data_IF_619291521185
#
_entry.id   IF_619291521185
#
_cell.length_a   1.000
_cell.length_b   1.000
_cell.length_c   1.000
_cell.angle_alpha   90.00
_cell.angle_beta   90.00
_cell.angle_gamma   90.00
#
_symmetry.space_group_name_H-M   'P 1'
#
loop_
_entity.id
_entity.type
_entity.pdbx_description
1 polymer ?
#
# COMPACT_ATOMS: atom_id res chain seq x y z
N UNK A 1 -16.74 -20.14 -14.12
CA UNK A 1 -16.36 -19.00 -13.14
C UNK A 1 -17.49 -17.45 -13.40
N UNK A 2 -17.81 -17.28 -12.71
CA UNK A 2 -18.57 -15.88 -12.44
C UNK A 2 -17.70 -15.11 -12.35
N UNK A 3 -17.85 -13.66 -13.03
CA UNK A 3 -16.71 -12.76 -12.77
C UNK A 3 -17.62 -11.70 -11.21
N UNK A 4 -16.99 -11.11 -10.61
CA UNK A 4 -17.55 -10.55 -9.97
C UNK A 4 -18.30 -8.90 -10.43
N UNK A 5 -19.28 -8.67 -10.32
CA UNK A 5 -20.10 -7.25 -10.42
C UNK A 5 -19.35 -6.14 -10.61
N UNK A 6 -19.61 -5.19 -11.41
CA UNK A 6 -19.18 -3.78 -11.40
C UNK A 6 -19.37 -3.36 -9.76
N UNK A 7 -18.66 -2.95 -9.21
CA UNK A 7 -19.13 -1.94 -8.08
C UNK A 7 -20.07 -0.94 -7.90
N UNK A 8 -21.03 -0.79 -7.78
CA UNK A 8 -21.86 -0.06 -7.83
C UNK A 8 -22.12 1.04 -6.31
N UNK A 9 -21.19 2.51 -6.56
CA UNK A 9 -21.40 3.00 -5.51
C UNK A 9 -22.31 3.32 -5.28
N UNK A 10 -22.65 3.12 -4.30
CA UNK A 10 -23.94 3.62 -3.02
C UNK A 10 -23.48 4.33 -1.93
N UNK A 11 -23.38 5.39 -2.01
CA UNK A 11 -23.52 6.44 -0.74
C UNK A 11 -24.29 6.15 0.51
N UNK A 12 -23.96 4.75 1.24
CA UNK A 12 -24.87 4.87 2.56
C UNK A 12 -24.13 6.13 3.50
N UNK A 13 -25.53 7.07 3.18
CA UNK A 13 -24.90 8.13 4.26
C UNK A 13 -26.24 7.83 5.32
N UNK A 14 -25.20 7.02 6.66
CA UNK A 14 -25.90 7.20 7.96
C UNK A 14 -26.56 7.61 8.04
N UNK A 15 -28.15 8.17 9.33
CA UNK A 15 -28.65 9.09 9.85
C UNK A 15 -28.40 9.50 10.58
N UNK A 16 -26.96 9.79 11.39
CA UNK A 16 -26.72 9.70 12.53
C UNK A 16 -25.71 11.22 12.39
N UNK A 17 -26.54 12.42 13.03
CA UNK A 17 -26.21 13.66 11.75
C UNK A 17 -24.78 13.93 12.05
N UNK A 18 -24.23 15.32 11.09
CA UNK A 18 -22.85 15.03 10.99
C UNK A 18 -21.81 16.60 12.27
N UNK A 19 -20.94 15.31 12.82
CA UNK A 19 -19.76 15.73 13.68
C UNK A 19 -18.92 16.35 12.59
N UNK A 20 -19.31 17.44 12.32
CA UNK A 20 -18.26 18.30 11.39
C UNK A 20 -16.60 17.83 11.27
N UNK A 21 -16.61 17.09 12.53
CA UNK A 21 -15.00 16.79 12.55
C UNK A 21 -14.34 16.10 11.45
N UNK A 22 -13.50 16.34 10.52
CA UNK A 22 -12.48 15.83 9.93
C UNK A 22 -12.35 13.95 10.30
N UNK A 23 -12.61 13.40 9.58
CA UNK A 23 -12.48 11.78 9.98
C UNK A 23 -11.02 11.77 10.21
N UNK A 24 -11.15 10.85 11.45
CA UNK A 24 -9.76 10.47 12.37
C UNK A 24 -9.03 9.65 11.59
N UNK A 25 -7.93 9.72 11.09
CA UNK A 25 -6.98 8.73 10.39
C UNK A 25 -7.01 7.38 10.82
N UNK A 26 -7.45 6.13 10.55
CA UNK A 26 -7.09 4.75 11.23
C UNK A 26 -5.53 4.56 11.14
N UNK A 27 -5.19 4.01 12.27
CA UNK A 27 -3.69 2.90 12.18
C UNK A 27 -3.36 1.82 10.95
N UNK A 28 -2.45 2.14 10.72
CA UNK A 28 -1.57 0.97 10.08
C UNK A 28 -1.13 -0.18 10.50
N UNK A 29 -1.79 -0.96 10.69
CA UNK A 29 -1.13 -2.59 11.71
C UNK A 29 -0.25 -3.71 10.30
N UNK A 30 0.81 -3.66 10.84
CA UNK A 30 1.13 -4.85 9.90
C UNK A 30 1.88 -5.60 11.17
N UNK A 31 0.73 -7.25 10.89
CA UNK A 31 1.13 -8.35 12.00
C UNK A 31 2.67 -8.66 12.02
N UNK A 32 3.33 -9.19 13.03
CA UNK A 32 4.22 -10.36 13.29
C UNK A 32 4.20 -11.37 11.99
N UNK A 33 5.64 -12.05 11.66
CA UNK A 33 5.64 -13.05 10.63
C UNK A 33 4.90 -14.22 10.58
N UNK A 34 4.03 -14.99 10.54
CA UNK A 34 3.28 -15.77 10.77
C UNK A 34 4.22 -17.47 10.39
N UNK A 35 5.37 -17.36 9.76
CA UNK A 35 6.37 -18.06 9.41
C UNK A 35 7.29 -18.35 10.85
N UNK A 36 7.68 -20.44 10.46
CA UNK A 36 8.88 -20.39 11.65
C UNK A 36 9.40 -21.12 10.72
N UNK A 37 10.86 -21.12 10.79
CA UNK A 37 11.79 -20.06 10.94
C UNK A 37 11.14 -18.13 10.52
N UNK A 38 11.17 -17.03 11.11
CA UNK A 38 10.62 -15.84 10.43
C UNK A 38 11.26 -15.40 9.35
N UNK A 39 10.56 -14.86 8.18
CA UNK A 39 10.91 -14.20 6.97
C UNK A 39 11.96 -13.50 7.13
N UNK A 40 13.10 -13.16 6.77
CA UNK A 40 14.34 -12.21 7.24
C UNK A 40 14.02 -10.79 6.97
N UNK A 41 13.00 -10.51 6.01
CA UNK A 41 12.48 -9.63 6.05
C UNK A 41 11.18 -9.18 6.92
N UNK A 42 10.73 -9.55 7.32
CA UNK A 42 9.40 -9.32 8.03
C UNK A 42 9.46 -9.86 9.79
N UNK A 43 9.90 -8.45 10.80
CA UNK A 43 10.08 -7.57 10.18
C UNK A 43 11.44 -7.14 9.68
N UNK A 44 11.85 -6.50 8.63
CA UNK A 44 13.63 -6.15 8.29
C UNK A 44 14.16 -5.48 9.09
N UNK A 45 15.47 -5.42 9.50
CA UNK A 45 16.12 -5.14 10.68
C UNK A 45 15.79 -3.28 10.21
N UNK A 46 16.70 -2.61 10.58
CA UNK A 46 16.73 -1.07 10.65
C UNK A 46 17.43 -0.74 9.44
N UNK A 47 18.73 -1.83 9.79
CA UNK A 47 20.35 -1.58 9.12
C UNK A 47 19.84 -2.07 7.95
N UNK A 48 19.13 -2.79 7.17
CA UNK A 48 19.22 -3.65 6.38
C UNK A 48 18.70 -2.93 4.53
N UNK A 49 19.23 -2.63 3.99
CA UNK A 49 18.88 -2.00 2.93
C UNK A 49 18.08 -2.83 1.90
N UNK A 50 16.60 -2.01 1.82
CA UNK A 50 15.64 -2.62 1.55
C UNK A 50 14.73 -1.71 0.76
N UNK A 51 14.40 -2.39 -0.69
CA UNK A 51 12.93 -1.33 -1.60
C UNK A 51 11.24 -1.98 -0.80
N UNK A 52 11.09 -1.47 -0.54
CA UNK A 52 9.10 -2.02 0.20
C UNK A 52 8.22 -1.29 -0.78
N UNK A 53 7.23 -1.88 -1.03
CA UNK A 53 6.07 -1.71 -2.01
C UNK A 53 5.17 -1.99 -0.68
N UNK A 54 4.00 -1.14 -0.63
CA UNK A 54 2.70 -1.28 -0.17
C UNK A 54 1.31 -0.72 -0.93
N UNK A 55 0.92 -1.69 -1.04
CA UNK A 55 -0.47 -1.25 -2.24
C UNK A 55 -1.35 -2.11 -1.86
N UNK A 56 -2.75 -1.77 -1.88
CA UNK A 56 -3.83 -1.86 -1.75
C UNK A 56 -5.10 -1.05 -2.27
N UNK A 57 -6.48 -1.60 -1.96
CA UNK A 57 -7.81 -0.85 -2.53
C UNK A 57 -7.51 0.45 -1.58
N UNK A 58 -7.77 1.91 -2.65
CA UNK A 58 -7.46 2.89 -2.35
C UNK A 58 -8.58 3.37 -1.21
N UNK A 59 -9.40 2.81 -1.61
CA UNK A 59 -10.67 3.03 -0.03
C UNK A 59 -10.10 2.83 1.17
N UNK A 60 -9.46 1.35 1.62
CA UNK A 60 -8.87 1.30 2.84
C UNK A 60 -7.62 2.42 3.41
N UNK A 61 -6.66 2.67 2.04
CA UNK A 61 -5.63 3.31 2.20
C UNK A 61 -6.11 4.91 2.72
N UNK A 62 -7.40 5.48 2.24
CA UNK A 62 -8.48 7.03 2.33
C UNK A 62 -8.65 7.05 4.01
N UNK A 63 -8.92 5.65 4.62
CA UNK A 63 -8.95 5.92 5.47
C UNK A 63 -7.42 6.19 6.60
N UNK A 64 -6.55 5.42 6.40
CA UNK A 64 -5.35 5.83 6.64
C UNK A 64 -5.15 7.61 6.41
N UNK A 65 -5.26 8.13 5.67
CA UNK A 65 -4.82 9.22 5.11
C UNK A 65 -6.35 10.11 4.64
N UNK A 66 -7.23 10.67 5.59
CA UNK A 66 -8.34 10.92 5.38
C UNK A 66 -7.94 12.51 4.79
N UNK A 67 -8.83 13.40 3.98
CA UNK A 67 -8.29 14.42 3.39
C UNK A 67 -7.15 14.90 2.42
N UNK A 68 -6.33 13.39 2.30
CA UNK A 68 -5.63 13.44 1.02
C UNK A 68 -6.41 13.53 -0.40
N UNK A 69 -5.98 14.45 -1.27
CA UNK A 69 -6.51 14.08 -2.51
C UNK A 69 -5.77 13.25 -3.40
N UNK A 70 -6.50 12.37 -4.16
CA UNK A 70 -5.66 11.54 -5.07
C UNK A 70 -6.37 12.07 -6.48
N UNK A 71 -5.36 12.31 -7.59
CA UNK A 71 -5.23 12.13 -8.39
C UNK A 71 -5.51 11.06 -9.44
N UNK A 72 -6.51 10.81 -10.53
CA UNK A 72 -6.42 9.44 -11.62
C UNK A 72 -5.46 10.11 -12.48
N UNK A 73 -5.30 11.29 -12.79
CA UNK A 73 -4.52 11.84 -14.11
C UNK A 73 -3.13 10.86 -14.65
N UNK A 74 -3.59 10.15 -15.55
CA UNK A 74 -3.01 9.22 -16.05
C UNK A 74 -2.18 9.52 -17.14
N UNK A 75 -2.17 11.04 -18.16
CA UNK A 75 -1.83 11.59 -18.69
C UNK A 75 -0.49 12.71 -18.33
N UNK A 76 -0.84 13.26 -17.08
CA UNK A 76 0.15 13.85 -16.75
C UNK A 76 0.29 13.80 -15.21
N UNK A 77 0.74 12.46 -14.42
CA UNK A 77 0.75 12.01 -13.32
C UNK A 77 1.45 12.44 -12.43
N UNK A 78 0.93 13.79 -11.03
CA UNK A 78 1.68 14.20 -10.41
C UNK A 78 2.62 13.19 -9.62
N UNK A 79 3.76 13.30 -9.30
CA UNK A 79 4.72 12.25 -9.01
C UNK A 79 6.24 13.15 -7.78
N UNK A 80 5.94 12.90 -6.66
CA UNK A 80 4.87 12.07 -5.91
C UNK A 80 3.61 12.51 -5.93
N UNK A 81 2.26 12.09 -5.82
CA UNK A 81 0.98 12.14 -5.28
C UNK A 81 1.35 12.69 -4.01
N UNK A 82 0.14 13.69 -3.86
CA UNK A 82 0.28 14.10 -1.86
C UNK A 82 0.04 12.71 -1.25
N UNK A 83 -0.63 11.64 -1.83
CA UNK A 83 -0.58 10.66 -0.47
C UNK A 83 0.34 9.38 -0.60
N UNK A 84 1.65 9.47 -1.44
CA UNK A 84 2.53 8.61 -1.50
C UNK A 84 3.46 9.08 -0.58
N UNK A 85 4.45 9.83 -0.29
CA UNK A 85 5.00 9.92 0.69
C UNK A 85 4.31 9.57 2.64
N UNK A 86 2.80 10.06 2.23
CA UNK A 86 2.52 9.80 3.80
C UNK A 86 2.18 8.65 3.98
N UNK A 87 2.14 7.49 2.89
CA UNK A 87 1.75 6.30 3.07
C UNK A 87 3.07 5.41 3.44
N UNK A 88 4.53 5.92 2.44
CA UNK A 88 5.57 5.45 2.71
C UNK A 88 5.88 5.85 4.13
N UNK A 89 5.52 7.08 5.00
CA UNK A 89 6.09 7.27 5.80
C UNK A 89 5.14 6.44 7.55
N UNK A 90 3.55 6.35 7.03
CA UNK A 90 2.75 5.35 7.72
C UNK A 90 3.72 3.95 7.52
N UNK A 91 3.87 3.62 7.09
CA UNK A 91 4.52 2.20 6.09
C UNK A 91 5.93 2.07 7.61
N UNK A 92 6.94 2.80 7.33
CA UNK A 92 8.00 3.32 7.02
C UNK A 92 7.44 3.01 9.55
N UNK A 93 6.75 4.01 9.52
CA UNK A 93 6.47 3.65 10.89
C UNK A 93 6.33 2.11 11.63
N UNK A 94 5.17 2.01 10.56
CA UNK A 94 4.80 0.45 11.15
C UNK A 94 5.62 -0.51 11.21
N UNK A 95 7.00 -0.42 10.19
CA UNK A 95 7.84 -1.49 10.11
C UNK A 95 9.06 -1.28 11.26
N UNK A 96 9.55 -0.34 11.29
CA UNK A 96 10.85 0.08 12.29
C UNK A 96 10.10 1.03 13.40
N UNK A 97 9.03 0.83 14.04
CA UNK A 97 8.53 1.64 15.30
C UNK A 97 9.60 3.48 15.06
N UNK A 98 9.76 4.17 14.09
CA UNK A 98 10.33 5.21 14.17
C UNK A 98 10.07 6.07 13.04
N UNK A 99 10.09 7.37 12.88
CA UNK A 99 10.33 8.12 11.79
C UNK A 99 11.42 8.10 10.99
N UNK A 100 11.46 8.20 9.66
CA UNK A 100 12.47 8.46 8.99
C UNK A 100 13.62 9.61 9.34
N UNK A 101 15.14 9.41 9.39
CA UNK A 101 15.67 10.22 9.79
C UNK A 101 16.44 11.35 9.35
N UNK A 102 16.02 12.58 9.29
CA UNK A 102 15.83 13.85 8.11
C UNK A 102 17.79 13.95 7.53
N UNK A 103 18.50 13.43 8.81
CA UNK A 103 20.25 13.57 8.63
C UNK A 103 20.71 12.32 7.61
N UNK A 104 20.01 11.77 7.07
CA UNK A 104 20.40 10.75 6.52
C UNK A 104 19.34 10.47 5.05
N UNK A 105 19.95 11.11 3.85
CA UNK A 105 18.76 11.02 2.35
C UNK A 105 18.15 9.92 2.44
N UNK A 106 19.36 8.64 2.38
CA UNK A 106 18.94 7.29 1.94
C UNK A 106 17.67 6.30 2.95
N UNK A 107 17.13 6.92 4.07
CA UNK A 107 17.09 6.75 4.86
C UNK A 107 14.62 6.14 4.34
N UNK A 108 14.50 6.87 3.97
CA UNK A 108 13.07 6.64 3.10
C UNK A 108 13.34 7.54 1.62
N UNK A 109 13.02 7.18 0.53
CA UNK A 109 13.14 7.75 -0.81
C UNK A 109 12.17 7.08 -1.59
N UNK A 110 10.77 7.86 -1.30
CA UNK A 110 10.12 7.89 -2.80
C UNK A 110 10.72 7.03 -3.89
N UNK A 111 10.21 5.82 -4.56
CA UNK A 111 10.79 5.58 -6.23
C UNK A 111 9.87 5.54 -7.19
N UNK A 112 8.27 5.21 -6.88
CA UNK A 112 7.73 4.73 -7.69
C UNK A 112 6.25 4.57 -6.96
N UNK A 113 5.42 5.05 -7.78
CA UNK A 113 3.39 5.06 -7.26
C UNK A 113 2.77 3.89 -7.90
N UNK A 114 2.11 3.18 -7.72
CA UNK A 114 1.09 2.25 -8.84
C UNK A 114 -0.09 2.47 -8.60
N UNK A 115 -0.63 3.34 -9.72
CA UNK A 115 -2.30 3.59 -9.96
C UNK A 115 -3.14 2.38 -10.49
N UNK A 116 -4.22 1.93 -9.75
CA UNK A 116 -5.11 1.03 -10.68
C UNK A 116 -5.99 1.80 -10.93
N UNK A 117 -6.05 2.39 -12.19
CA UNK A 117 -7.57 2.75 -13.22
C UNK A 117 -8.58 1.59 -13.17
N UNK A 118 -9.76 1.71 -12.73
CA UNK A 118 -11.07 1.24 -13.22
C UNK A 118 -11.38 1.18 -14.97
N UNK A 119 -11.10 0.32 -15.56
CA UNK A 119 -10.91 -0.30 -16.97
C UNK A 119 -12.53 -0.26 -17.55
N UNK A 120 -13.74 -1.05 -16.78
CA UNK A 120 -14.97 -0.89 -17.10
C UNK A 120 -15.69 -0.43 -16.15
N UNK A 121 -17.31 -0.77 -16.28
CA UNK A 121 -17.55 -0.37 -18.18
C UNK A 121 -16.98 0.40 -19.05
N UNK A 122 -16.31 1.57 -18.51
CA UNK A 122 -15.59 2.70 -19.62
C UNK A 122 -14.58 3.09 -18.49
N UNK A 123 -13.20 3.43 -19.00
CA UNK A 123 -12.40 4.46 -18.55
C UNK A 123 -12.87 5.04 -17.78
N UNK A 124 -12.95 5.17 -16.31
CA UNK A 124 -13.53 6.19 -15.40
C UNK A 124 -11.89 7.06 -15.24
N UNK A 125 -12.33 8.56 -15.07
CA UNK A 125 -10.96 8.81 -14.52
C UNK A 125 -11.00 8.85 -12.99
N UNK A 126 -11.35 7.59 -12.44
CA UNK A 126 -10.84 7.27 -11.31
C UNK A 126 -10.36 6.05 -10.68
N UNK A 127 -9.54 5.81 -9.86
CA UNK A 127 -8.42 5.18 -9.20
C UNK A 127 -9.72 4.25 -8.15
N UNK A 128 -9.57 2.40 -8.29
CA UNK A 128 -9.38 1.73 -6.98
C UNK A 128 -8.14 1.66 -6.13
N UNK A 129 -7.42 1.10 -6.70
CA UNK A 129 -6.18 0.51 -5.78
C UNK A 129 -5.14 2.20 -6.22
N UNK A 130 -4.19 1.81 -5.06
CA UNK A 130 -3.03 2.54 -5.27
C UNK A 130 -1.99 1.89 -4.73
N UNK A 131 -0.78 1.79 -4.69
CA UNK A 131 0.59 1.89 -4.33
C UNK A 131 1.83 2.23 -3.77
N UNK A 132 2.55 2.79 -3.08
CA UNK A 132 3.93 2.99 -3.07
C UNK A 132 4.84 2.37 -2.97
N UNK A 133 5.98 2.58 -3.73
CA UNK A 133 7.09 1.93 -3.47
C UNK A 133 8.28 3.25 -3.42
N UNK A 134 8.88 2.85 -2.13
CA UNK A 134 10.36 3.75 -1.57
C UNK A 134 11.33 2.34 -1.13
N UNK A 135 12.79 3.27 -0.89
CA UNK A 135 13.90 2.57 -0.79
C UNK A 135 14.17 2.90 0.50
N UNK A 136 14.56 2.16 1.28
CA UNK A 136 15.42 2.41 2.67
C UNK A 136 16.98 2.04 3.27
N UNK A 137 18.04 2.93 2.97
CA UNK A 137 19.49 2.54 2.81
C UNK A 137 19.49 1.96 1.52
N UNK A 138 18.91 1.94 0.55
CA UNK A 138 19.08 1.29 -0.82
C UNK A 138 20.30 2.32 -1.41
N UNK A 139 21.54 1.78 -1.86
CA UNK A 139 22.81 2.25 -2.33
C UNK A 139 22.10 3.15 -3.83
N UNK A 140 22.45 4.75 -3.96
CA UNK A 140 21.98 5.04 -5.09
C UNK A 140 22.98 4.23 -6.34
N UNK A 141 22.12 3.51 -7.81
CA UNK A 141 21.94 3.37 -8.50
C UNK A 141 21.96 1.56 -8.52
N UNK A 142 21.62 1.02 -7.38
CA UNK A 142 20.93 -0.63 -7.16
C UNK A 142 20.17 -0.72 -7.94
N UNK A 143 20.20 -1.27 -9.10
CA UNK A 143 18.94 -1.49 -9.45
C UNK A 143 18.29 -2.98 -9.74
N UNK A 144 19.02 -3.60 -8.66
CA UNK A 144 17.98 -4.91 -8.23
C UNK A 144 18.50 -4.69 -6.50
N UNK A 145 17.79 -4.24 -6.10
CA UNK A 145 17.95 -4.11 -4.08
C UNK A 145 17.02 -5.47 -3.90
N UNK A 146 17.08 -6.08 -2.87
CA UNK A 146 15.96 -6.76 -1.76
C UNK A 146 14.54 -6.18 -1.77
N UNK A 147 13.59 -6.63 -2.11
CA UNK A 147 12.67 -5.98 -2.47
C UNK A 147 10.80 -6.86 -1.04
N UNK A 148 10.32 -5.97 -0.12
CA UNK A 148 9.67 -6.21 0.56
C UNK A 148 8.30 -6.08 0.24
N UNK A 149 7.45 -6.70 -0.40
CA UNK A 149 5.70 -6.30 -0.98
C UNK A 149 5.05 -6.26 0.90
N UNK A 150 4.28 -5.79 0.73
CA UNK A 150 2.98 -5.61 1.74
C UNK A 150 1.60 -5.43 1.10
N UNK A 151 0.93 -6.18 0.96
CA UNK A 151 -0.68 -5.72 0.69
C UNK A 151 -1.71 -5.41 1.79
N UNK A 152 -2.16 -3.83 1.43
CA UNK A 152 -3.73 -4.04 2.06
C UNK A 152 -4.68 -4.93 2.18
N UNK A 153 -4.97 -5.24 3.16
CA UNK A 153 -6.48 -6.13 3.00
C UNK A 153 -7.69 -5.65 3.24
N UNK A 154 -8.60 -5.37 2.45
CA UNK A 154 -10.16 -4.93 2.75
C UNK A 154 -10.33 -5.84 4.04
N UNK A 155 -11.65 -5.07 4.97
CA UNK A 155 -12.28 -5.79 6.02
C UNK A 155 -13.59 -4.91 6.02
N UNK A 156 -13.38 -4.01 5.61
CA UNK A 156 -14.82 -3.54 5.54
C UNK A 156 -15.82 -3.93 4.56
N UNK A 157 -15.83 -3.75 3.48
CA UNK A 157 -16.41 -3.99 1.97
C UNK A 157 -16.62 -5.39 1.88
N UNK A 158 -15.59 -5.72 2.01
CA UNK A 158 -16.26 -7.45 1.40
C UNK A 158 -16.32 -8.32 2.30
N UNK A 159 -16.55 -7.66 4.05
CA UNK A 159 -16.63 -8.38 4.82
C UNK A 159 -15.33 -9.16 5.25
N UNK A 160 -14.11 -8.94 4.94
CA UNK A 160 -12.95 -10.03 4.96
C UNK A 160 -12.33 -10.97 3.79
N UNK A 161 -13.61 -11.09 3.05
CA UNK A 161 -13.56 -12.47 1.90
C UNK A 161 -12.43 -12.60 1.38
N UNK A 162 -11.95 -11.66 1.22
CA UNK A 162 -10.42 -11.91 0.27
C UNK A 162 -9.45 -11.80 1.33
N UNK A 163 -9.42 -12.03 2.72
CA UNK A 163 -8.50 -11.90 3.91
C UNK A 163 -8.39 -13.40 3.74
N UNK A 164 -9.92 -14.09 3.99
CA UNK A 164 -10.07 -15.62 3.99
C UNK A 164 -9.93 -16.23 3.19
N UNK A 165 -9.77 -15.40 1.62
CA UNK A 165 -9.20 -16.58 0.62
C UNK A 165 -7.96 -16.45 0.36
N UNK A 166 -7.32 -15.54 1.21
CA UNK A 166 -5.85 -15.19 0.33
C UNK A 166 -4.88 -14.82 1.60
N UNK A 167 -4.73 -15.14 2.67
CA UNK A 167 -4.33 -15.43 4.13
C UNK A 167 -4.16 -16.99 4.46
N UNK A 168 -3.24 -17.37 5.03
CA UNK A 168 -3.45 -18.80 5.51
C UNK A 168 -3.38 -18.69 7.36
N UNK A 169 -3.97 -18.01 7.21
CA UNK A 169 -4.75 -17.75 8.99
C UNK A 169 -5.48 -16.86 8.59
N UNK A 170 -6.87 -17.08 9.59
CA UNK A 170 -7.75 -16.45 10.13
C UNK A 170 -7.84 -14.94 10.86
N UNK A 171 -8.94 -14.52 10.30
CA UNK A 171 -9.08 -12.79 10.40
C UNK A 171 -10.00 -12.49 10.95
N UNK A 172 -10.34 -11.87 12.51
CA UNK A 172 -11.94 -11.23 12.25
C UNK A 172 -11.69 -10.20 11.78
N UNK A 173 -12.92 -9.43 10.84
CA UNK A 173 -12.60 -8.28 10.38
C UNK A 173 -13.34 -7.56 11.35
N UNK A 174 -13.41 -7.82 12.42
CA UNK A 174 -14.76 -6.57 13.16
C UNK A 174 -13.50 -6.57 14.62
N UNK A 175 -11.97 -6.83 14.46
CA UNK A 175 -11.02 -6.36 15.13
C UNK A 175 -10.06 -5.48 14.58
N UNK A 176 -10.74 -4.85 12.93
CA UNK A 176 -10.13 -3.73 11.90
C UNK A 176 -10.65 -2.87 11.80
N UNK A 177 -12.61 -3.07 11.71
CA UNK A 177 -13.58 -2.28 10.93
C UNK A 177 -13.34 -1.29 11.74
N UNK A 178 -13.34 0.47 11.43
CA UNK A 178 -12.86 1.40 12.16
C UNK A 178 -11.99 1.38 13.13
N UNK A 179 -11.39 0.69 13.23
CA UNK A 179 -9.65 0.61 14.26
C UNK A 179 -8.52 1.14 13.62
N UNK A 180 -8.53 0.28 12.63
CA UNK A 180 -7.32 -0.13 12.20
C UNK A 180 -7.39 -0.58 10.67
N UNK A 181 -6.59 -0.62 9.82
CA UNK A 181 -6.34 -0.83 8.91
C UNK A 181 -4.91 -2.03 8.40
N UNK A 182 -5.47 -3.27 8.16
CA UNK A 182 -4.94 -4.57 8.33
C UNK A 182 -3.72 -4.59 6.67
N UNK A 183 -2.61 -4.39 7.04
CA UNK A 183 -1.08 -4.80 5.63
C UNK A 183 -0.75 -6.20 5.97
N UNK A 184 -0.36 -6.68 5.20
CA UNK A 184 0.23 -8.38 5.27
C UNK A 184 1.21 -8.12 4.61
N UNK A 185 2.61 -8.64 4.93
CA UNK A 185 3.57 -9.10 3.60
C UNK A 185 3.84 -9.94 3.24
N UNK A 186 4.20 -9.95 1.99
CA UNK A 186 4.08 -11.28 1.07
C UNK A 186 4.40 -12.76 1.35
N UNK A 187 5.32 -12.69 2.16
CA UNK A 187 5.64 -13.91 3.21
C UNK A 187 4.79 -14.65 3.53
N UNK A 188 3.74 -13.73 4.39
CA UNK A 188 2.80 -14.31 4.88
C UNK A 188 1.42 -14.61 4.33
N UNK A 189 1.10 -14.61 3.08
CA UNK A 189 0.06 -14.57 2.15
C UNK A 189 0.25 -16.24 1.76
N UNK A 190 -0.80 -16.53 0.97
CA UNK A 190 -1.03 -17.98 0.34
C UNK A 190 -0.46 -17.64 -1.19
N UNK A 191 -0.80 -16.42 -2.01
CA UNK A 191 -0.34 -16.55 -2.79
C UNK A 191 1.71 -16.18 -2.86
N UNK A 192 2.61 -16.70 -3.80
CA UNK A 192 4.10 -16.48 -3.41
C UNK A 192 4.62 -15.74 -4.22
N UNK A 193 5.07 -14.87 -3.62
CA UNK A 193 5.55 -13.74 -4.85
C UNK A 193 6.61 -14.10 -5.40
N UNK A 194 7.06 -14.74 -5.70
CA UNK A 194 8.22 -15.30 -7.17
C UNK A 194 8.83 -13.92 -7.87
N UNK A 195 7.65 -13.09 -8.27
CA UNK A 195 7.82 -11.84 -9.57
C UNK A 195 8.00 -10.81 -8.96
N UNK A 196 7.61 -10.68 -7.52
CA UNK A 196 7.80 -9.68 -7.00
C UNK A 196 8.76 -8.58 -7.01
N UNK A 197 10.10 -9.22 -6.54
CA UNK A 197 11.23 -8.39 -7.09
C UNK A 197 10.96 -7.72 -8.19
N UNK A 198 11.12 -8.34 -8.85
CA UNK A 198 11.82 -8.08 -10.07
C UNK A 198 10.16 -7.14 -10.94
N UNK A 199 9.17 -7.18 -10.54
CA UNK A 199 8.12 -6.48 -11.03
C UNK A 199 8.34 -5.03 -10.21
N UNK A 200 8.59 -5.31 -8.87
CA UNK A 200 9.14 -3.94 -8.40
C UNK A 200 10.18 -3.11 -8.95
N UNK A 201 10.98 -3.80 -9.19
CA UNK A 201 12.28 -3.03 -10.10
C UNK A 201 12.36 -2.25 -11.18
N UNK A 202 11.82 -3.33 -11.80
CA UNK A 202 11.46 -2.65 -12.85
C UNK A 202 10.17 -1.52 -13.21
N UNK A 203 9.42 -1.68 -12.10
CA UNK A 203 8.75 -0.37 -12.05
C UNK A 203 9.04 0.36 -11.68
N UNK A 204 10.13 0.63 -10.75
CA UNK A 204 11.29 2.08 -10.56
C UNK A 204 12.10 2.24 -11.68
N UNK A 205 12.77 1.29 -12.36
CA UNK A 205 13.30 1.35 -13.55
C UNK A 205 12.89 2.38 -15.04
N UNK A 206 11.98 1.46 -14.86
CA UNK A 206 10.49 2.59 -15.65
C UNK A 206 10.92 3.81 -15.83
N UNK A 207 10.00 4.22 -14.40
CA UNK A 207 10.25 5.26 -14.25
C UNK A 207 11.07 6.31 -13.90
N UNK A 208 12.15 5.85 -13.59
CA UNK A 208 13.60 6.63 -13.47
C UNK A 208 13.70 7.14 -14.97
N UNK A 209 13.62 5.91 -15.97
CA UNK A 209 13.82 6.20 -17.29
C UNK A 209 13.22 7.48 -17.79
N UNK A 210 11.56 7.51 -17.18
CA UNK A 210 10.54 8.44 -17.79
C UNK A 210 11.19 9.99 -17.95
N UNK A 211 11.78 9.86 -16.08
CA UNK A 211 11.98 11.18 -15.37
C UNK A 211 13.56 11.41 -16.15
N UNK A 212 14.18 10.46 -16.41
CA UNK A 212 15.31 11.50 -17.55
C UNK A 212 14.98 11.85 -18.85
N UNK A 213 13.99 11.70 -19.23
CA UNK A 213 13.38 11.99 -20.52
C UNK A 213 12.65 13.58 -20.73
N UNK A 214 12.06 14.00 -19.42
CA UNK A 214 11.52 15.48 -18.99
C UNK A 214 12.43 16.23 -19.36
#
# INVERSE_FOLDING_TARGET
MALPKPLKYQSHIDPHGPDDSPPQPLELSIPPCIRSPRHPLHPPPVEQPLRIQIEGPLFSIQKLLPGVTWSPDAIFPAFPQPGGPLLATLTYRALYGRDPHPGVPQDMVVRDEYLGWITNPEPLNEIDYYGVTFDHLVAPGDADPEVLQINIIEMEHDGGEYARSSLPFDVNPADYMGKSVLAVPRCCQKRRGTQDRGRVNDAVMERDAEATKM
#
